data_IF_454251103582
#
_entry.id   IF_454251103582
#
_cell.length_a   1.000
_cell.length_b   1.000
_cell.length_c   1.000
_cell.angle_alpha   90.00
_cell.angle_beta   90.00
_cell.angle_gamma   90.00
#
_symmetry.space_group_name_H-M   'P 1'
#
loop_
_entity.id
_entity.type
_entity.pdbx_description
1 polymer ?
#
# COMPACT_ATOMS: atom_id res chain seq x y z
N UNK A 1 -5.70 9.70 -10.76
CA UNK A 1 -4.62 8.88 -11.34
C UNK A 1 -3.91 8.78 -9.64
N UNK A 2 -3.38 7.71 -9.45
CA UNK A 2 -2.06 7.65 -8.31
C UNK A 2 -1.09 7.21 -8.34
N UNK A 3 -0.25 7.74 -7.40
CA UNK A 3 1.34 6.79 -7.31
C UNK A 3 1.33 5.24 -6.52
N UNK A 4 1.74 4.78 -7.12
CA UNK A 4 1.94 3.58 -6.71
C UNK A 4 3.27 2.76 -6.79
N UNK A 5 3.77 2.21 -5.57
CA UNK A 5 5.26 1.72 -5.68
C UNK A 5 4.94 0.30 -5.52
N UNK A 6 5.65 0.14 -6.65
CA UNK A 6 5.24 -1.80 -7.09
C UNK A 6 6.87 -1.94 -6.12
N UNK A 7 6.58 -3.30 -5.26
CA UNK A 7 7.99 -3.64 -4.29
C UNK A 7 7.81 -4.98 -4.99
N UNK A 8 8.64 -5.65 -5.24
CA UNK A 8 9.00 -7.24 -6.09
C UNK A 8 10.57 -7.05 -6.51
N UNK A 9 11.21 -8.57 -6.36
CA UNK A 9 12.44 -9.01 -6.74
C UNK A 9 12.32 -9.52 -7.91
N UNK A 10 11.28 -9.51 -8.78
CA UNK A 10 11.61 -10.78 -10.35
C UNK A 10 11.19 -9.32 -11.41
N UNK A 11 11.98 -9.31 -11.86
CA UNK A 11 11.98 -7.91 -13.06
C UNK A 11 10.60 -7.96 -13.86
N UNK A 12 10.52 -9.78 -14.04
CA UNK A 12 9.46 -9.78 -14.97
C UNK A 12 7.91 -9.45 -14.37
N UNK A 13 8.02 -9.43 -13.02
CA UNK A 13 6.30 -9.08 -12.46
C UNK A 13 6.97 -7.92 -11.92
N UNK A 14 7.78 -7.20 -11.88
CA UNK A 14 7.78 -5.47 -11.60
C UNK A 14 7.43 -4.87 -12.95
N UNK A 15 7.98 -5.44 -14.02
CA UNK A 15 7.56 -5.09 -15.94
C UNK A 15 6.31 -5.28 -16.02
N UNK A 16 5.67 -6.24 -15.36
CA UNK A 16 4.27 -6.56 -15.93
C UNK A 16 3.40 -5.70 -14.93
N UNK A 17 3.47 -5.68 -13.99
CA UNK A 17 2.46 -4.70 -13.30
C UNK A 17 2.57 -3.52 -13.71
N UNK A 18 3.86 -2.77 -13.63
CA UNK A 18 4.24 -1.39 -13.94
C UNK A 18 3.61 -1.10 -15.13
N UNK A 19 3.38 -1.91 -16.26
CA UNK A 19 2.60 -1.67 -17.64
C UNK A 19 1.75 -1.66 -17.50
N UNK A 20 0.47 -2.71 -16.67
CA UNK A 20 -0.72 -2.59 -16.23
C UNK A 20 -1.61 -1.40 -15.77
N UNK A 21 -0.49 -1.09 -14.59
CA UNK A 21 -0.87 0.14 -14.50
C UNK A 21 -0.56 1.99 -14.90
N UNK A 22 -0.05 1.51 -15.17
CA UNK A 22 0.43 2.70 -16.31
C UNK A 22 -0.58 2.77 -17.22
N UNK A 23 -0.98 1.94 -18.03
CA UNK A 23 -1.85 1.46 -19.30
C UNK A 23 -3.11 2.52 -18.55
N UNK A 24 -3.48 2.07 -16.99
CA UNK A 24 -4.64 2.69 -16.42
C UNK A 24 -4.36 4.22 -16.00
N UNK A 25 -2.96 4.51 -16.28
CA UNK A 25 -3.14 6.30 -15.99
C UNK A 25 -2.12 6.48 -14.55
N UNK A 26 -1.79 5.15 -13.81
CA UNK A 26 -1.22 5.70 -12.43
C UNK A 26 0.38 5.92 -13.25
N UNK A 27 1.03 6.57 -11.97
CA UNK A 27 2.37 6.91 -11.59
C UNK A 27 2.70 5.73 -10.72
N UNK A 28 3.95 5.12 -11.92
CA UNK A 28 4.67 4.03 -10.79
C UNK A 28 5.84 3.87 -10.21
N UNK A 29 6.33 3.59 -9.36
CA UNK A 29 7.59 3.43 -9.51
C UNK A 29 7.70 1.97 -8.56
N UNK A 30 9.13 1.56 -8.72
CA UNK A 30 9.62 0.50 -9.13
C UNK A 30 10.84 -0.13 -8.00
N UNK A 31 10.72 -0.98 -6.60
CA UNK A 31 11.36 -1.08 -6.10
C UNK A 31 12.34 -3.03 -6.44
N UNK A 32 13.35 -3.03 -5.97
CA UNK A 32 13.69 -4.15 -6.20
C UNK A 32 14.12 -5.11 -5.10
N UNK A 33 14.04 -4.13 -3.89
CA UNK A 33 14.33 -4.72 -2.19
C UNK A 33 13.66 -3.43 -1.54
N UNK A 34 14.03 -3.96 0.05
CA UNK A 34 13.14 -2.96 0.93
C UNK A 34 14.27 -1.68 0.82
N UNK A 35 15.91 -1.64 1.08
CA UNK A 35 16.41 -0.64 0.78
C UNK A 35 15.20 0.27 -0.24
N UNK A 36 15.56 -0.04 -1.48
CA UNK A 36 15.05 0.95 -2.26
C UNK A 36 13.57 1.01 -2.05
N UNK A 37 12.37 0.33 -1.82
CA UNK A 37 11.45 0.60 -1.64
C UNK A 37 11.21 1.27 -0.18
N UNK A 38 12.21 0.91 1.06
CA UNK A 38 11.93 2.77 2.28
C UNK A 38 12.68 3.69 1.57
N UNK A 39 13.24 4.07 1.06
CA UNK A 39 14.11 4.95 0.32
C UNK A 39 12.68 5.96 -0.72
N UNK A 40 12.22 5.09 -1.55
CA UNK A 40 11.22 5.63 -2.32
C UNK A 40 9.89 6.38 -1.26
N UNK A 41 9.59 5.62 0.05
CA UNK A 41 8.16 5.70 0.76
C UNK A 41 8.98 7.12 1.36
N UNK A 42 9.90 7.11 1.67
CA UNK A 42 10.92 8.43 2.52
C UNK A 42 10.70 9.57 1.54
N UNK A 43 10.75 9.60 0.47
CA UNK A 43 10.78 10.69 -0.16
C UNK A 43 9.57 11.07 -0.95
N UNK A 44 8.23 10.31 -1.19
CA UNK A 44 7.26 10.49 -1.56
C UNK A 44 6.16 9.51 -0.94
N UNK A 45 4.88 9.73 0.18
CA UNK A 45 4.26 8.51 0.53
C UNK A 45 3.35 8.07 -0.79
N UNK A 46 3.71 6.90 -0.98
CA UNK A 46 2.73 6.80 -2.51
C UNK A 46 1.25 6.48 -1.79
N UNK A 47 0.52 6.28 -2.94
CA UNK A 47 -1.41 5.67 -2.85
C UNK A 47 -1.40 4.20 -2.19
N UNK A 48 -0.47 3.97 -2.82
CA UNK A 48 -0.90 2.10 -2.51
C UNK A 48 0.69 1.78 -2.59
N UNK A 49 0.87 0.77 -2.23
CA UNK A 49 2.21 -0.18 -2.48
C UNK A 49 1.77 -2.00 -2.87
N UNK A 50 2.21 -1.87 -4.09
CA UNK A 50 2.18 -3.42 -3.93
C UNK A 50 3.39 -4.02 -3.84
N UNK A 51 3.36 -5.13 -2.94
CA UNK A 51 4.60 -5.54 -1.97
C UNK A 51 4.59 -7.03 -1.70
N UNK A 52 5.74 -7.88 -2.79
CA UNK A 52 5.74 -8.77 -2.44
C UNK A 52 6.24 -9.77 -1.35
N UNK A 53 5.50 -10.54 -0.34
CA UNK A 53 6.06 -11.21 0.93
C UNK A 53 7.43 -11.76 0.44
N UNK A 54 7.68 -12.28 -0.41
CA UNK A 54 9.34 -12.94 -0.56
C UNK A 54 10.51 -12.25 -0.80
N UNK A 55 10.85 -11.59 -0.26
CA UNK A 55 12.05 -10.22 -1.51
C UNK A 55 13.26 -11.11 -0.99
N UNK A 56 13.83 -11.43 -1.97
CA UNK A 56 15.38 -12.51 -1.79
C UNK A 56 16.37 -11.19 -1.53
N UNK A 57 17.89 -11.28 -0.62
CA UNK A 57 18.60 -10.71 -1.10
C UNK A 57 18.49 -9.49 -0.40
N UNK A 58 17.15 -9.44 0.45
CA UNK A 58 16.84 -7.71 1.17
C UNK A 58 16.76 -7.91 2.21
N UNK A 59 17.49 -6.75 3.26
CA UNK A 59 17.53 -6.38 4.52
C UNK A 59 16.47 -7.06 5.47
N UNK A 60 15.23 -6.76 5.06
CA UNK A 60 13.80 -6.78 5.48
C UNK A 60 13.11 -7.44 4.39
N UNK A 61 12.68 -8.21 5.10
CA UNK A 61 11.22 -9.66 4.02
C UNK A 61 10.17 -8.90 3.76
N UNK A 62 8.99 -8.85 3.01
CA UNK A 62 7.77 -8.48 2.55
C UNK A 62 6.60 -8.50 4.15
N UNK A 63 6.91 -9.05 4.83
CA UNK A 63 6.27 -8.80 6.21
C UNK A 63 6.54 -7.67 6.89
N UNK A 64 8.06 -7.26 6.88
CA UNK A 64 8.65 -6.50 7.68
C UNK A 64 8.42 -5.30 7.02
N UNK A 65 8.51 -5.18 5.82
CA UNK A 65 7.99 -3.76 4.92
C UNK A 65 6.52 -3.54 5.73
N UNK A 66 5.42 -4.52 4.93
CA UNK A 66 4.43 -4.10 5.67
C UNK A 66 4.38 -3.51 7.55
N UNK A 67 4.53 -4.47 8.08
CA UNK A 67 4.77 -3.12 9.60
C UNK A 67 5.01 -1.99 9.51
N UNK A 68 6.48 -2.33 8.81
CA UNK A 68 6.87 -0.46 8.66
C UNK A 68 6.23 0.64 8.07
N UNK A 69 5.57 0.17 7.07
CA UNK A 69 4.68 1.07 6.39
C UNK A 69 3.53 1.27 7.43
N UNK A 70 2.14 0.20 8.04
CA UNK A 70 1.47 0.28 8.96
C UNK A 70 1.99 1.16 9.92
N UNK A 71 2.70 1.49 11.08
CA UNK A 71 3.22 1.61 11.66
C UNK A 71 3.60 3.36 11.36
N UNK A 72 4.78 3.94 10.18
CA UNK A 72 4.75 4.76 9.59
C UNK A 72 4.01 5.50 8.85
N UNK A 73 3.01 4.72 8.24
CA UNK A 73 2.26 5.41 6.98
C UNK A 73 0.21 4.84 7.51
N UNK A 74 -0.18 4.60 8.38
CA UNK A 74 -1.09 3.66 8.49
C UNK A 74 -2.07 3.81 7.82
N UNK A 75 -2.34 4.89 6.84
CA UNK A 75 -3.70 4.93 5.82
C UNK A 75 -3.55 4.47 4.29
N UNK A 76 -1.88 4.08 4.25
CA UNK A 76 -1.42 3.96 3.17
C UNK A 76 -1.66 2.24 2.78
N UNK A 77 -2.76 1.69 1.86
CA UNK A 77 -3.15 0.67 1.50
C UNK A 77 -1.89 -0.22 0.83
N UNK A 78 -1.76 -1.19 1.46
CA UNK A 78 -0.51 -2.43 1.35
C UNK A 78 -1.13 -3.36 0.33
N UNK A 79 -1.28 -3.81 -0.92
CA UNK A 79 -1.71 -5.25 -1.36
C UNK A 79 -0.56 -6.38 -1.79
N UNK A 80 -0.83 -7.18 -0.78
CA UNK A 80 0.39 -8.33 -1.11
C UNK A 80 0.20 -9.23 -2.56
N UNK A 81 1.69 -9.47 -2.96
CA UNK A 81 1.25 -10.42 -3.60
C UNK A 81 2.12 -11.86 -2.78
N UNK A 82 1.45 -12.83 -2.97
CA UNK A 82 2.36 -14.21 -2.58
C UNK A 82 2.35 -15.12 -3.73
N UNK A 83 3.36 -16.09 -3.54
CA UNK A 83 3.44 -17.31 -4.77
C UNK A 83 2.61 -17.88 -4.49
N UNK A 84 2.60 -18.84 -5.69
CA UNK A 84 1.66 -20.37 -5.55
C UNK A 84 2.12 -21.29 -4.14
N UNK A 85 0.86 -21.72 -3.14
CA UNK A 85 1.19 -22.36 -2.31
C UNK A 85 1.19 -21.70 -0.79
N UNK A 86 1.50 -20.31 -0.74
CA UNK A 86 1.65 -19.45 -0.08
C UNK A 86 0.74 -18.54 1.10
N UNK A 87 -0.56 -19.32 0.96
CA UNK A 87 -1.57 -18.56 1.19
C UNK A 87 -1.26 -18.10 2.71
N UNK A 88 -1.10 -19.47 3.27
CA UNK A 88 -0.69 -18.62 4.95
C UNK A 88 0.21 -17.34 5.13
N UNK A 89 0.85 -17.17 4.76
CA UNK A 89 1.93 -16.04 4.98
C UNK A 89 0.96 -14.95 4.30
N UNK A 90 0.14 -15.44 3.39
CA UNK A 90 -0.55 -14.06 2.46
C UNK A 90 -1.94 -13.25 3.44
N UNK A 91 -2.11 -14.54 4.70
CA UNK A 91 -3.43 -13.91 5.53
C UNK A 91 -2.89 -13.71 6.67
N UNK A 92 -1.92 -14.02 6.92
CA UNK A 92 -1.11 -13.50 7.95
C UNK A 92 -0.60 -12.18 7.62
N UNK A 93 -0.01 -11.68 6.01
CA UNK A 93 0.29 -10.20 5.39
C UNK A 93 -1.27 -9.35 6.38
N UNK A 94 -2.63 -10.31 6.16
CA UNK A 94 -4.06 -9.00 6.31
C UNK A 94 -4.19 -8.79 7.67
N UNK A 95 -3.63 -10.27 8.24
CA UNK A 95 -3.87 -9.78 9.92
C UNK A 95 -2.48 -9.00 10.57
N UNK A 96 -1.88 -8.23 9.80
CA UNK A 96 -0.86 -7.25 9.83
C UNK A 96 -1.19 -6.27 9.87
N UNK A 97 -2.03 -6.04 8.41
CA UNK A 97 -2.56 -4.50 8.44
C UNK A 97 -2.75 -4.43 6.59
N UNK A 98 -2.31 -5.20 5.81
CA UNK A 98 -2.56 -5.27 4.13
C UNK A 98 -4.22 -5.62 4.05
N UNK A 99 -3.91 -4.32 3.04
CA UNK A 99 -5.58 -4.32 2.38
C UNK A 99 -6.24 -5.70 1.84
N UNK A 100 -5.47 -6.44 0.82
CA UNK A 100 -5.75 -7.71 0.62
C UNK A 100 -4.42 -8.28 -0.02
N UNK A 101 -4.37 -9.36 -0.96
CA UNK A 101 -3.29 -10.16 -1.08
C UNK A 101 -3.90 -10.68 -2.50
N UNK A 102 -3.29 -10.70 -3.69
CA UNK A 102 -3.32 -11.83 -4.63
C UNK A 102 -2.09 -12.66 -4.75
N UNK A 103 -2.62 -13.69 -5.55
CA UNK A 103 -1.98 -15.38 -5.35
C UNK A 103 -1.20 -15.09 -7.15
N UNK A 104 0.15 -15.50 -6.84
CA UNK A 104 0.73 -15.90 -8.53
C UNK A 104 0.48 -16.96 -8.95
N UNK A 105 -0.40 -17.20 -10.17
CA UNK A 105 -0.50 -16.60 -10.93
C UNK A 105 -1.48 -15.64 -10.82
N UNK A 106 -1.09 -14.68 -11.58
CA UNK A 106 -2.53 -13.20 -11.13
C UNK A 106 -2.90 -13.14 -12.79
N UNK A 107 -4.27 -12.88 -12.73
CA UNK A 107 -4.71 -12.14 -14.22
C UNK A 107 -4.69 -10.39 -13.94
N UNK A 108 -4.81 -9.78 -15.22
CA UNK A 108 -5.08 -8.12 -15.21
C UNK A 108 -6.30 -7.72 -14.48
N UNK A 109 -7.49 -8.48 -14.61
CA UNK A 109 -8.67 -7.93 -14.18
C UNK A 109 -8.43 -8.22 -12.72
N UNK A 110 -8.10 -9.01 -12.26
CA UNK A 110 -8.22 -9.36 -10.57
C UNK A 110 -7.32 -8.30 -10.02
N UNK A 111 -5.80 -8.29 -10.68
CA UNK A 111 -5.14 -7.41 -10.21
C UNK A 111 -5.36 -5.79 -10.41
N UNK A 112 -6.00 -5.18 -11.03
CA UNK A 112 -6.47 -4.03 -11.24
C UNK A 112 -7.89 -4.37 -10.27
N UNK A 113 -8.92 -5.00 -10.29
CA UNK A 113 -10.02 -5.09 -9.47
C UNK A 113 -9.53 -4.72 -7.83
N UNK A 114 -8.58 -5.55 -7.34
CA UNK A 114 -8.28 -5.21 -5.89
C UNK A 114 -6.90 -3.77 -5.76
N UNK A 115 -6.72 -3.30 -6.72
CA UNK A 115 -5.65 -2.20 -6.84
C UNK A 115 -7.05 -0.94 -6.56
N UNK A 116 -8.26 -1.16 -7.98
CA UNK A 116 -8.62 0.48 -7.65
C UNK A 116 -9.94 0.12 -6.24
N UNK A 117 -10.28 -0.78 -6.08
CA UNK A 117 -11.01 -1.13 -4.25
C UNK A 117 -10.12 -0.63 -3.49
N UNK A 118 -8.59 -0.89 -3.08
CA UNK A 118 -7.99 -0.75 -2.22
C UNK A 118 -7.52 1.50 -2.28
N UNK A 119 -7.52 1.52 -3.64
CA UNK A 119 -7.15 3.35 -3.66
C UNK A 119 -8.42 3.82 -3.51
N UNK A 120 -9.70 3.36 -3.44
CA UNK A 120 -11.09 3.86 -3.25
C UNK A 120 -11.36 4.12 -1.80
N UNK A 121 -10.89 2.63 -1.13
CA UNK A 121 -11.15 3.08 0.43
C UNK A 121 -10.10 3.50 1.04
N UNK A 122 -9.12 3.84 0.37
CA UNK A 122 -7.49 4.43 1.07
C UNK A 122 -8.07 6.06 0.94
N UNK A 123 -9.13 6.49 0.01
CA UNK A 123 -9.49 7.75 -0.42
C UNK A 123 -10.64 8.52 0.63
N UNK A 124 -11.39 7.20 0.88
CA UNK A 124 -12.56 7.58 1.74
C UNK A 124 -11.91 7.66 2.99
N UNK A 125 -10.80 6.62 3.50
CA UNK A 125 -10.42 6.75 4.93
C UNK A 125 -10.02 8.23 5.13
N UNK A 126 -8.84 8.62 3.97
CA UNK A 126 -8.02 9.93 4.20
C UNK A 126 -9.15 11.22 4.14
N UNK A 127 -10.54 10.85 3.42
CA UNK A 127 -11.70 12.00 3.70
C UNK A 127 -11.99 11.95 5.26
N UNK A 128 -12.51 10.75 5.66
CA UNK A 128 -13.19 10.64 7.28
C UNK A 128 -11.92 11.04 7.93
N UNK A 129 -10.52 10.68 8.13
CA UNK A 129 -9.56 11.06 8.77
C UNK A 129 -9.50 13.06 9.01
N UNK A 130 -9.36 13.53 7.75
CA UNK A 130 -9.55 14.88 7.19
C UNK A 130 -10.49 15.69 8.25
N UNK A 131 -11.79 15.23 7.59
CA UNK A 131 -13.18 15.76 8.18
C UNK A 131 -13.17 15.87 10.17
N UNK A 132 -12.70 14.50 10.25
CA UNK A 132 -12.70 14.27 11.73
C UNK A 132 -11.41 15.28 12.65
N UNK A 133 -10.27 15.27 12.23
CA UNK A 133 -9.33 16.21 12.17
C UNK A 133 -9.78 17.77 12.09
N UNK A 134 -10.50 18.03 11.09
CA UNK A 134 -10.86 19.37 10.83
C UNK A 134 -12.24 19.67 11.93
N UNK A 135 -12.90 18.87 12.58
CA UNK A 135 -13.63 19.25 13.65
C UNK A 135 -13.31 18.89 14.75
N UNK A 136 -12.44 18.27 14.96
CA UNK A 136 -11.43 18.63 15.98
C UNK A 136 -10.97 20.13 16.26
N UNK A 137 -10.29 20.29 15.50
CA UNK A 137 -9.59 21.54 15.49
C UNK A 137 -10.56 22.51 15.39
N UNK A 138 -11.68 22.28 14.85
CA UNK A 138 -12.66 23.20 15.09
C UNK A 138 -13.33 23.25 16.62
N UNK A 139 -13.92 22.57 17.03
CA UNK A 139 -14.38 22.25 18.10
C UNK A 139 -12.87 23.07 19.30
N UNK A 140 -12.00 22.87 19.36
CA UNK A 140 -10.86 23.37 19.86
C UNK A 140 -11.05 24.91 20.27
N UNK A 141 -11.23 25.47 18.65
CA UNK A 141 -11.48 26.86 18.71
C UNK A 141 -12.48 27.34 19.75
N UNK A 142 -13.63 26.64 19.57
CA UNK A 142 -14.81 27.07 19.65
C UNK A 142 -15.10 26.67 21.31
N UNK A 143 -14.60 25.40 21.59
CA UNK A 143 -14.45 24.61 22.74
C UNK A 143 -13.73 25.47 23.98
N UNK A 144 -12.52 25.85 23.23
CA UNK A 144 -11.97 27.13 24.21
C UNK A 144 -12.85 28.01 24.86
N UNK A 145 -13.84 28.31 24.19
CA UNK A 145 -14.71 29.35 25.01
C UNK A 145 -15.88 28.77 25.47
N UNK A 146 -15.97 27.73 25.71
CA UNK A 146 -17.61 27.03 25.79
C UNK A 146 -16.97 26.05 26.63
N UNK A 147 -16.40 25.79 26.59
CA UNK A 147 -15.67 24.19 27.36
C UNK A 147 -17.37 23.67 28.15
N UNK A 148 -18.14 24.21 27.19
CA UNK A 148 -19.32 24.07 27.13
C UNK A 148 -19.51 22.12 27.06
#
# INVERSE_FOLDING_TARGET
MSYILVVDDEKDIRDLISQILFEEGHTVKLAQNSTSAIDYINREEPDLIVLDIWLKDSEMDGIEILKSVKQNNPLCPVVVISGHGNIEIAVAAVKQGAYDFIEKPFNTDQLLLVIDRALETSRLRKEVYSLQNKEINESKMVGGTGAF
#
